data_IF_940603723454
#
_entry.id   IF_940603723454
#
_cell.length_a   1.000
_cell.length_b   1.000
_cell.length_c   1.000
_cell.angle_alpha   90.00
_cell.angle_beta   90.00
_cell.angle_gamma   90.00
#
_symmetry.space_group_name_H-M   'P 1'
#
loop_
_entity.id
_entity.type
_entity.pdbx_description
1 polymer ?
#
# COMPACT_ATOMS: atom_id res chain seq x y z
N UNK A 1 -17.95 -24.91 2.06
CA UNK A 1 -19.36 -24.35 2.89
C UNK A 1 -18.53 -23.27 3.57
N UNK A 2 -18.97 -22.13 3.41
CA UNK A 2 -18.23 -20.98 4.15
C UNK A 2 -19.24 -21.02 5.60
N UNK A 3 -18.62 -21.33 6.89
CA UNK A 3 -19.31 -20.96 7.67
C UNK A 3 -20.22 -20.48 8.05
N UNK A 4 -21.54 -19.93 8.65
CA UNK A 4 -22.29 -19.33 9.11
C UNK A 4 -21.73 -18.66 10.24
N UNK A 5 -20.85 -18.22 10.68
CA UNK A 5 -20.40 -17.39 11.80
C UNK A 5 -20.71 -16.06 11.87
N UNK A 6 -21.18 -15.73 12.74
CA UNK A 6 -21.40 -14.27 13.28
C UNK A 6 -20.40 -13.29 12.43
N UNK A 7 -20.10 -12.40 11.89
CA UNK A 7 -19.56 -10.94 11.18
C UNK A 7 -18.66 -10.74 12.30
N UNK A 8 -17.32 -10.80 12.12
CA UNK A 8 -16.82 -10.15 13.05
C UNK A 8 -16.59 -8.66 13.15
N UNK A 9 -16.52 -7.79 11.40
CA UNK A 9 -16.95 -6.68 11.23
C UNK A 9 -18.18 -6.60 10.59
N UNK A 10 -19.08 -5.48 10.78
CA UNK A 10 -19.96 -5.07 9.73
C UNK A 10 -20.54 -3.38 9.38
N UNK A 11 -20.43 -3.49 8.23
CA UNK A 11 -20.93 -2.25 7.86
C UNK A 11 -22.15 -2.20 7.62
N UNK A 12 -23.65 -1.11 7.87
CA UNK A 12 -24.61 -1.11 7.91
C UNK A 12 -25.51 0.26 7.10
N UNK A 13 -25.41 0.21 6.02
CA UNK A 13 -25.92 1.80 5.36
C UNK A 13 -25.00 2.97 5.79
N UNK A 14 -23.26 2.89 6.02
CA UNK A 14 -22.33 4.01 6.06
C UNK A 14 -22.20 5.23 5.05
N UNK A 15 -22.80 6.23 5.82
CA UNK A 15 -22.64 7.19 5.02
C UNK A 15 -21.83 8.23 5.22
N UNK A 16 -20.83 8.98 4.48
CA UNK A 16 -19.98 9.72 5.12
C UNK A 16 -19.76 11.29 4.71
N UNK A 17 -19.35 12.25 5.24
CA UNK A 17 -19.95 13.66 3.96
C UNK A 17 -18.56 14.50 4.84
N UNK A 18 -18.08 15.45 4.27
CA UNK A 18 -17.22 16.46 4.42
C UNK A 18 -17.94 17.66 4.00
N UNK A 19 -17.35 18.46 4.75
CA UNK A 19 -17.44 19.76 4.44
C UNK A 19 -16.83 20.96 3.68
N UNK A 20 -17.09 21.14 2.61
CA UNK A 20 -15.96 21.92 1.92
C UNK A 20 -16.46 22.89 1.47
N UNK A 21 -15.34 24.31 1.09
CA UNK A 21 -15.72 25.35 0.61
C UNK A 21 -17.04 25.75 -0.31
N UNK A 22 -16.99 24.50 -1.29
CA UNK A 22 -17.54 24.35 -2.16
C UNK A 22 -18.95 23.70 -1.96
N UNK A 23 -19.19 23.50 -0.69
CA UNK A 23 -20.57 22.32 -0.15
C UNK A 23 -20.23 21.09 0.07
N UNK A 24 -21.03 20.27 0.37
CA UNK A 24 -20.81 19.07 1.21
C UNK A 24 -20.58 18.28 -0.24
N UNK A 25 -19.63 17.20 0.31
CA UNK A 25 -19.11 16.01 -0.06
C UNK A 25 -19.23 14.72 -0.04
N UNK A 26 -20.56 14.16 -0.20
CA UNK A 26 -20.59 12.65 0.05
C UNK A 26 -19.31 11.19 -0.60
N UNK A 27 -18.88 11.26 0.41
CA UNK A 27 -17.49 10.40 -0.44
C UNK A 27 -17.88 8.93 0.03
N UNK A 28 -19.19 8.62 0.67
CA UNK A 28 -19.56 7.20 1.33
C UNK A 28 -20.56 7.05 1.51
N UNK A 29 -21.53 6.72 0.56
CA UNK A 29 -22.73 6.80 0.38
C UNK A 29 -23.45 5.51 0.31
N UNK A 30 -24.35 4.73 1.34
CA UNK A 30 -25.02 3.64 1.72
C UNK A 30 -24.37 2.58 1.59
N UNK A 31 -22.89 2.20 2.12
CA UNK A 31 -22.06 1.14 2.19
C UNK A 31 -22.60 0.20 3.46
N UNK A 32 -22.93 -1.26 2.84
CA UNK A 32 -23.17 -2.45 3.42
C UNK A 32 -22.53 -3.80 2.76
N UNK A 33 -21.51 -4.31 3.49
CA UNK A 33 -20.53 -5.57 3.53
C UNK A 33 -20.14 -5.93 4.77
N UNK A 34 -20.19 -6.97 5.61
CA UNK A 34 -19.28 -7.82 6.51
C UNK A 34 -17.80 -8.15 5.92
N UNK A 35 -17.73 -8.60 7.32
CA UNK A 35 -16.24 -9.12 7.24
C UNK A 35 -16.37 -10.69 8.63
N UNK A 36 -15.87 -11.47 8.12
CA UNK A 36 -15.86 -12.75 8.65
C UNK A 36 -14.80 -12.94 9.14
N UNK A 37 -14.99 -13.79 10.73
CA UNK A 37 -13.67 -14.10 11.14
C UNK A 37 -12.41 -15.18 10.07
N UNK A 38 -11.27 -14.26 10.71
CA UNK A 38 -9.99 -15.07 9.51
C UNK A 38 -10.39 -15.17 7.75
N UNK A 39 -11.30 -14.25 7.48
CA UNK A 39 -11.86 -13.44 6.25
C UNK A 39 -10.79 -12.66 5.42
N UNK A 40 -10.37 -12.86 4.80
CA UNK A 40 -9.57 -11.33 3.30
C UNK A 40 -10.27 -10.77 2.40
N UNK A 41 -11.29 -10.09 3.32
CA UNK A 41 -12.20 -9.18 2.10
C UNK A 41 -11.17 -7.72 1.52
N UNK A 42 -10.94 -8.08 0.24
CA UNK A 42 -10.08 -6.59 -0.72
C UNK A 42 -11.65 -5.54 -0.87
N UNK A 43 -11.44 -4.55 -0.61
CA UNK A 43 -12.01 -3.07 -1.26
C UNK A 43 -11.44 -2.35 -2.37
N UNK A 44 -11.91 -2.20 -3.45
CA UNK A 44 -11.70 -1.87 -4.39
C UNK A 44 -12.18 -1.60 -5.43
N UNK A 45 -11.30 -0.01 -6.62
CA UNK A 45 -11.91 1.01 -7.35
C UNK A 45 -10.60 1.73 -7.43
N UNK A 46 -11.40 2.85 -7.89
CA UNK A 46 -10.46 3.90 -8.17
C UNK A 46 -9.95 4.74 -7.34
N UNK A 47 -9.28 5.60 -7.45
CA UNK A 47 -8.79 6.25 -6.70
C UNK A 47 -9.93 7.62 -6.43
N UNK A 48 -10.34 7.69 -4.91
CA UNK A 48 -11.54 8.76 -4.39
C UNK A 48 -12.51 7.72 -4.49
N UNK A 49 -12.77 6.97 -4.48
CA UNK A 49 -14.22 5.88 -4.46
C UNK A 49 -14.60 5.36 -3.51
N UNK A 50 -13.97 5.91 -2.06
CA UNK A 50 -14.50 6.00 -0.52
C UNK A 50 -13.88 4.85 -0.05
N UNK A 51 -12.75 3.76 -0.67
CA UNK A 51 -12.37 2.99 0.15
C UNK A 51 -11.84 3.35 1.27
N UNK A 52 -10.96 4.25 1.52
CA UNK A 52 -9.92 4.51 2.80
C UNK A 52 -10.99 5.22 3.91
N UNK A 53 -11.58 5.96 3.32
CA UNK A 53 -12.81 6.47 3.94
C UNK A 53 -13.73 5.31 4.83
N UNK A 54 -14.07 4.75 3.98
CA UNK A 54 -14.71 3.53 4.68
C UNK A 54 -13.99 2.72 5.57
N UNK A 55 -13.05 2.62 5.17
CA UNK A 55 -11.61 1.79 6.27
C UNK A 55 -11.62 3.10 7.80
N UNK A 56 -10.66 3.96 7.24
CA UNK A 56 -11.08 5.45 8.26
C UNK A 56 -12.47 5.31 9.40
N UNK A 57 -13.67 4.96 8.80
CA UNK A 57 -14.82 5.21 9.48
C UNK A 57 -14.82 3.79 10.82
N UNK A 58 -14.76 2.96 10.02
CA UNK A 58 -14.09 1.88 11.12
C UNK A 58 -13.45 1.95 12.56
N UNK A 59 -12.13 2.71 12.00
CA UNK A 59 -11.55 3.27 13.07
C UNK A 59 -11.91 4.27 13.79
N UNK A 60 -13.14 5.48 13.24
CA UNK A 60 -13.35 6.66 13.93
C UNK A 60 -12.09 7.57 12.95
N UNK A 61 -11.20 7.55 12.49
CA UNK A 61 -10.06 8.11 12.16
C UNK A 61 -10.74 9.18 11.07
N UNK A 62 -11.53 9.25 10.63
CA UNK A 62 -11.98 9.74 9.66
C UNK A 62 -12.63 11.11 9.94
N UNK A 63 -13.05 11.58 11.23
CA UNK A 63 -13.98 12.30 12.14
C UNK A 63 -12.65 13.88 12.63
N UNK A 64 -11.12 13.36 12.51
CA UNK A 64 -9.84 13.63 12.64
C UNK A 64 -9.67 14.49 11.57
N UNK A 65 -10.13 14.42 10.61
CA UNK A 65 -9.55 14.89 9.12
C UNK A 65 -10.91 15.93 8.84
N UNK A 66 -11.67 16.02 9.08
CA UNK A 66 -13.05 16.57 9.06
C UNK A 66 -14.32 15.62 8.74
N UNK A 67 -14.05 14.33 8.48
CA UNK A 67 -15.44 14.22 8.04
C UNK A 67 -16.33 13.88 9.14
N UNK A 68 -17.53 13.41 8.77
CA UNK A 68 -18.86 13.33 9.44
C UNK A 68 -19.59 11.67 8.94
N UNK A 69 -19.53 11.29 9.99
CA UNK A 69 -20.42 9.72 9.89
C UNK A 69 -22.04 10.15 9.88
N UNK A 70 -22.22 10.34 8.56
CA UNK A 70 -23.88 11.33 8.36
C UNK A 70 -24.60 10.00 8.74
N UNK A 71 -24.56 8.67 8.77
CA UNK A 71 -25.46 7.64 8.84
C UNK A 71 -25.01 6.30 8.65
N UNK A 72 -26.19 5.36 9.12
CA UNK A 72 -25.40 3.75 9.39
C UNK A 72 -24.74 3.81 10.49
N UNK A 73 -24.07 2.45 10.63
CA UNK A 73 -23.76 1.88 11.61
C UNK A 73 -22.59 0.99 11.45
N UNK A 74 -21.64 0.74 12.68
CA UNK A 74 -20.59 -0.16 11.93
C UNK A 74 -20.33 -1.01 13.42
N UNK A 75 -21.44 -2.17 12.96
CA UNK A 75 -20.32 -3.28 14.21
C UNK A 75 -19.22 -3.67 14.52
N UNK A 76 -18.84 -4.33 15.38
CA UNK A 76 -17.47 -5.19 15.75
C UNK A 76 -18.11 -6.06 17.09
N UNK A 77 -17.31 -7.26 16.73
CA UNK A 77 -17.49 -8.32 17.86
C UNK A 77 -16.37 -7.96 18.27
N UNK A 78 -16.22 -7.96 19.95
CA UNK A 78 -14.73 -7.85 20.48
C UNK A 78 -14.20 -9.30 20.80
N UNK A 79 -13.17 -9.14 20.95
CA UNK A 79 -12.55 -11.25 21.63
C UNK A 79 -12.82 -11.34 22.91
N UNK A 80 -13.98 -10.25 23.86
CA UNK A 80 -14.93 -11.43 24.44
C UNK A 80 -16.10 -11.13 24.16
N UNK A 81 -16.38 -11.43 22.48
CA UNK A 81 -17.73 -11.80 22.11
C UNK A 81 -18.97 -10.92 21.96
N UNK A 82 -18.76 -9.54 22.59
CA UNK A 82 -19.33 -8.35 22.54
C UNK A 82 -19.79 -7.95 21.33
N UNK A 83 -20.94 -7.66 20.78
CA UNK A 83 -20.75 -7.33 19.55
C UNK A 83 -21.39 -5.53 19.78
N UNK A 84 -20.49 -4.59 19.55
CA UNK A 84 -20.94 -3.12 19.33
C UNK A 84 -20.85 -2.46 18.55
N UNK A 85 -21.52 -1.63 18.78
CA UNK A 85 -21.62 -0.56 17.38
C UNK A 85 -20.73 0.85 17.60
N UNK A 86 -19.48 0.80 17.04
CA UNK A 86 -18.35 1.82 17.19
C UNK A 86 -19.08 3.17 16.65
N UNK A 87 -19.78 3.55 16.25
CA UNK A 87 -20.21 4.84 16.02
C UNK A 87 -20.77 5.53 17.39
N UNK A 88 -20.97 4.64 18.20
CA UNK A 88 -22.30 5.29 19.46
C UNK A 88 -20.95 4.83 20.33
N UNK A 89 -19.29 4.73 20.40
CA UNK A 89 -18.55 4.80 21.35
C UNK A 89 -17.84 6.22 21.42
N UNK A 90 -17.52 6.23 23.24
CA UNK A 90 -16.97 7.47 23.32
C UNK A 90 -15.33 7.05 22.85
N UNK A 91 -14.60 8.58 22.85
CA UNK A 91 -13.18 8.49 21.98
C UNK A 91 -12.11 7.70 23.03
N UNK A 92 -12.58 7.47 24.60
CA UNK A 92 -11.94 6.94 25.39
C UNK A 92 -12.01 5.19 25.11
N UNK A 93 -13.18 4.51 24.72
CA UNK A 93 -13.82 3.29 24.47
C UNK A 93 -12.85 3.46 23.17
N UNK A 94 -13.39 3.98 22.50
CA UNK A 94 -12.41 3.47 20.50
C UNK A 94 -10.84 3.73 20.81
N UNK A 95 -10.43 3.99 21.92
CA UNK A 95 -8.85 3.60 22.36
C UNK A 95 -8.37 2.84 22.77
N UNK A 96 -9.16 2.17 23.58
CA UNK A 96 -9.02 0.57 23.71
C UNK A 96 -9.14 -0.30 22.58
N UNK A 97 -9.99 0.35 21.44
CA UNK A 97 -10.18 -0.67 20.40
C UNK A 97 -8.86 -0.58 19.97
N UNK A 98 -8.92 0.41 18.99
CA UNK A 98 -7.46 1.06 18.05
C UNK A 98 -6.16 0.92 18.57
N UNK A 99 -5.59 -0.46 17.79
CA UNK A 99 -4.12 -0.51 17.97
C UNK A 99 -4.28 -2.24 18.68
N UNK A 100 -5.25 -2.42 19.28
CA UNK A 100 -5.33 -3.64 20.48
C UNK A 100 -6.54 -4.55 19.61
N UNK A 101 -7.77 -4.33 19.74
CA UNK A 101 -8.41 -5.31 18.47
C UNK A 101 -8.65 -4.95 17.31
N UNK A 102 -8.23 -3.85 16.74
CA UNK A 102 -8.31 -3.55 15.08
C UNK A 102 -6.88 -2.70 14.82
N UNK A 103 -6.13 -3.96 14.21
CA UNK A 103 -4.79 -2.57 14.01
C UNK A 103 -5.05 -2.23 12.02
N UNK A 104 -4.02 -1.47 12.04
CA UNK A 104 -4.12 -0.43 10.83
C UNK A 104 -2.83 -0.50 10.52
N UNK A 105 -2.67 -0.69 8.71
CA UNK A 105 -1.34 -0.55 8.27
C UNK A 105 -1.91 0.61 6.98
N UNK A 106 -1.38 2.01 7.48
CA UNK A 106 -1.72 3.38 6.67
C UNK A 106 -1.03 3.31 5.14
N UNK A 107 -1.65 3.95 4.02
CA UNK A 107 -0.96 3.92 2.92
C UNK A 107 0.27 4.39 2.59
N UNK A 108 1.07 5.42 3.87
CA UNK A 108 2.02 5.64 3.52
C UNK A 108 2.91 5.75 4.95
N UNK A 109 3.98 4.43 4.97
CA UNK A 109 4.99 4.38 6.11
C UNK A 109 5.91 5.44 6.43
N UNK A 110 5.68 6.04 5.45
CA UNK A 110 6.65 7.45 5.77
C UNK A 110 5.95 8.18 6.89
N UNK A 111 4.78 8.51 6.41
CA UNK A 111 4.12 9.44 7.71
C UNK A 111 3.42 8.68 8.57
N UNK A 112 3.43 7.24 8.51
CA UNK A 112 2.75 6.50 9.76
C UNK A 112 3.93 6.29 11.10
N UNK A 113 5.11 6.75 10.58
CA UNK A 113 6.30 6.53 11.60
C UNK A 113 6.58 8.17 12.35
N UNK A 114 6.54 8.17 13.18
CA UNK A 114 7.47 9.64 14.20
C UNK A 114 9.24 9.45 13.93
N UNK A 115 9.35 10.38 13.09
CA UNK A 115 10.82 10.64 12.73
C UNK A 115 11.92 11.05 14.42
N UNK A 116 10.88 11.27 15.09
CA UNK A 116 12.02 11.63 16.43
C UNK A 116 11.93 10.67 17.17
N UNK A 117 11.31 9.26 17.29
CA UNK A 117 11.47 8.53 18.01
C UNK A 117 12.06 7.13 17.53
N UNK A 118 12.48 6.36 18.05
CA UNK A 118 13.21 5.40 18.07
C UNK A 118 12.38 4.45 17.44
N UNK A 119 12.26 2.88 16.84
CA UNK A 119 11.71 1.88 16.33
C UNK A 119 11.52 1.48 17.76
N UNK A 120 12.34 1.28 18.45
CA UNK A 120 11.97 0.07 20.12
C UNK A 120 10.63 0.97 20.27
N UNK A 121 11.02 2.49 20.69
CA UNK A 121 9.55 3.33 21.42
C UNK A 121 8.62 3.08 20.69
N UNK A 122 8.14 3.17 19.68
CA UNK A 122 7.38 2.83 18.69
C UNK A 122 6.32 1.63 18.81
N UNK A 123 7.55 0.86 18.89
CA UNK A 123 6.96 -0.67 18.44
C UNK A 123 6.42 -0.84 20.49
N UNK A 124 7.18 -0.38 20.81
CA UNK A 124 6.69 -0.74 22.16
C UNK A 124 5.74 -0.15 23.38
N UNK A 125 5.05 0.96 22.38
CA UNK A 125 4.03 1.79 23.46
C UNK A 125 2.91 1.18 22.88
N UNK A 126 2.22 0.36 21.87
CA UNK A 126 0.92 -0.23 21.96
C UNK A 126 1.20 -1.17 23.01
N UNK A 127 2.32 -2.17 22.75
CA UNK A 127 2.40 -2.73 23.91
C UNK A 127 1.91 -3.10 25.67
N UNK A 128 2.93 -1.69 25.92
CA UNK A 128 2.74 -1.21 27.40
C UNK A 128 1.32 -0.51 27.14
N UNK A 129 0.84 -0.02 27.05
CA UNK A 129 -0.18 0.71 26.79
C UNK A 129 -1.95 -0.44 26.99
N UNK A 130 -2.10 -1.24 26.16
CA UNK A 130 -2.91 -2.23 25.56
C UNK A 130 -2.35 -3.23 26.49
N UNK A 131 -1.33 -4.08 26.45
CA UNK A 131 -1.09 -5.25 27.24
C UNK A 131 -0.47 -5.13 28.62
N UNK A 132 -0.54 -3.99 28.79
CA UNK A 132 -0.20 -3.17 30.35
C UNK A 132 1.31 -4.20 31.01
N UNK A 133 2.11 -4.89 29.89
CA UNK A 133 3.33 -5.53 30.72
C UNK A 133 4.49 -4.06 30.51
N UNK A 134 5.12 -4.97 31.53
CA UNK A 134 6.87 -4.02 31.45
C UNK A 134 7.64 -3.89 30.34
N UNK A 135 8.55 -2.84 30.50
CA UNK A 135 8.85 -2.39 29.37
C UNK A 135 10.28 -3.19 28.94
N UNK A 136 10.49 -3.74 29.79
CA UNK A 136 11.57 -5.15 29.49
C UNK A 136 10.72 -6.33 28.54
N UNK A 137 9.34 -6.47 28.85
CA UNK A 137 8.73 -7.87 28.35
C UNK A 137 8.38 -6.86 26.86
N UNK A 138 8.10 -5.43 26.97
CA UNK A 138 7.80 -5.06 25.35
C UNK A 138 8.95 -4.94 24.82
N UNK A 139 9.85 -4.90 25.11
CA UNK A 139 11.24 -5.03 24.50
C UNK A 139 11.60 -5.96 24.04
N UNK A 140 11.24 -7.33 24.52
CA UNK A 140 11.39 -8.84 24.33
C UNK A 140 10.45 -9.06 22.89
N UNK A 141 9.08 -8.82 23.57
CA UNK A 141 7.84 -8.57 22.13
C UNK A 141 8.28 -7.98 21.00
N UNK A 142 8.64 -6.51 20.92
CA UNK A 142 9.21 -5.79 20.02
C UNK A 142 10.57 -6.38 19.10
N UNK A 143 11.42 -6.88 19.76
CA UNK A 143 12.08 -8.00 19.05
C UNK A 143 11.84 -9.01 18.39
N UNK A 144 10.81 -10.00 18.95
CA UNK A 144 10.54 -10.97 17.97
C UNK A 144 9.82 -10.75 16.78
N UNK A 145 8.57 -9.31 17.02
CA UNK A 145 7.87 -8.78 16.10
C UNK A 145 8.79 -8.31 14.78
N UNK A 146 9.92 -7.99 15.24
CA UNK A 146 10.83 -7.48 14.14
C UNK A 146 11.48 -8.60 13.32
N UNK A 147 12.36 -9.76 14.39
CA UNK A 147 12.18 -10.90 13.37
C UNK A 147 10.98 -11.63 12.58
N UNK A 148 9.96 -11.51 13.17
CA UNK A 148 8.63 -12.04 12.35
C UNK A 148 9.06 -11.43 10.97
N UNK A 149 8.44 -10.22 11.15
CA UNK A 149 8.33 -9.43 9.63
C UNK A 149 9.86 -9.34 9.19
N UNK A 150 10.93 -10.33 9.48
CA UNK A 150 12.20 -10.17 8.30
C UNK A 150 13.32 -9.04 8.74
N UNK A 151 13.22 -8.16 9.67
CA UNK A 151 13.97 -7.19 9.75
C UNK A 151 15.69 -7.99 10.12
N UNK A 152 16.55 -7.45 9.14
CA UNK A 152 18.03 -7.32 9.50
C UNK A 152 18.23 -6.96 11.16
N UNK A 153 19.23 -7.96 11.41
CA UNK A 153 19.83 -7.14 12.83
C UNK A 153 18.90 -6.33 14.12
N UNK A 154 17.54 -6.79 14.26
CA UNK A 154 16.75 -6.40 14.89
C UNK A 154 16.90 -5.85 16.34
N UNK A 155 18.53 -6.11 16.51
CA UNK A 155 18.72 -5.45 17.98
C UNK A 155 19.14 -4.10 17.71
N UNK A 156 20.26 -4.32 16.29
CA UNK A 156 20.19 -3.11 16.25
C UNK A 156 19.45 -1.90 15.57
N UNK A 157 18.80 -2.77 14.65
CA UNK A 157 17.30 -1.36 14.46
C UNK A 157 16.59 -1.53 15.19
N UNK A 158 16.28 -1.96 16.11
CA UNK A 158 15.59 -1.48 17.61
C UNK A 158 16.06 0.23 18.10
N UNK A 159 17.25 0.61 17.91
CA UNK A 159 17.92 1.85 18.39
C UNK A 159 18.06 2.99 17.02
N UNK A 160 17.19 2.63 16.29
CA UNK A 160 17.72 3.76 15.20
C UNK A 160 16.38 4.06 14.89
N UNK A 161 16.45 5.75 13.95
CA UNK A 161 15.32 6.06 13.76
C UNK A 161 14.88 5.81 12.63
N UNK A 162 13.54 6.32 12.00
CA UNK A 162 12.67 6.13 11.02
C UNK A 162 13.47 5.97 9.16
N UNK A 163 14.07 7.12 9.67
CA UNK A 163 14.85 7.60 8.08
C UNK A 163 16.30 6.85 8.05
N UNK A 164 16.91 6.40 9.16
CA UNK A 164 18.21 5.13 9.36
C UNK A 164 17.41 4.39 8.12
N UNK A 165 16.49 3.79 8.14
CA UNK A 165 15.86 2.57 7.05
C UNK A 165 15.58 2.64 6.09
N UNK A 166 15.75 1.76 5.20
CA UNK A 166 14.81 1.47 3.92
C UNK A 166 13.68 1.70 3.87
N UNK A 167 13.18 2.50 2.23
CA UNK A 167 11.43 2.07 2.66
C UNK A 167 10.77 0.74 2.67
N UNK A 168 11.54 -0.37 2.54
CA UNK A 168 10.72 -1.62 2.49
C UNK A 168 10.65 -2.29 4.29
N UNK A 169 12.30 -1.44 4.74
CA UNK A 169 12.17 -1.93 6.47
C UNK A 169 11.30 -0.97 6.85
N UNK A 170 11.10 0.39 6.44
CA UNK A 170 10.11 1.27 6.93
C UNK A 170 8.65 0.38 7.42
N UNK A 171 8.17 -0.11 5.98
CA UNK A 171 6.93 -0.69 5.58
C UNK A 171 6.99 -2.14 6.51
N UNK A 172 8.07 -2.94 6.80
CA UNK A 172 8.14 -3.90 7.89
C UNK A 172 7.46 -3.80 9.15
N UNK A 173 8.21 -2.74 9.79
CA UNK A 173 8.00 -2.14 10.62
C UNK A 173 6.54 -1.24 11.10
N UNK A 174 5.81 -0.64 10.03
CA UNK A 174 4.72 -0.50 10.12
C UNK A 174 3.57 -1.68 10.81
N UNK A 175 4.18 -2.72 9.33
CA UNK A 175 3.68 -4.19 9.71
C UNK A 175 3.46 -4.75 11.08
N UNK A 176 4.53 -4.56 11.98
CA UNK A 176 4.86 -5.00 12.82
C UNK A 176 4.35 -4.23 14.22
N UNK A 177 4.53 -3.22 14.10
CA UNK A 177 3.29 -1.94 15.04
C UNK A 177 1.91 -2.75 14.99
N UNK A 178 1.33 -2.69 13.81
CA UNK A 178 -0.39 -3.23 13.55
C UNK A 178 -0.66 -4.30 13.87
N UNK A 179 0.59 -4.99 14.50
CA UNK A 179 0.45 -6.76 14.52
C UNK A 179 0.51 -6.53 16.21
N UNK A 180 1.17 -5.80 16.69
CA UNK A 180 2.13 -5.69 18.23
C UNK A 180 0.84 -6.69 18.95
N UNK A 181 -0.44 -5.83 19.37
CA UNK A 181 -1.05 -6.81 20.17
C UNK A 181 -2.07 -7.72 19.37
N UNK A 182 -1.97 -8.20 18.65
CA UNK A 182 -2.58 -9.60 17.61
C UNK A 182 -3.81 -8.91 17.45
N UNK A 183 -4.66 -8.35 16.87
CA UNK A 183 -5.33 -7.70 16.52
C UNK A 183 -6.56 -8.40 16.01
N UNK A 184 -7.54 -8.78 16.19
CA UNK A 184 -9.00 -9.45 15.60
C UNK A 184 -8.80 -9.30 13.96
N UNK A 185 -8.60 -7.76 13.88
CA UNK A 185 -8.81 -7.28 12.38
C UNK A 185 -7.61 -6.19 11.89
N UNK A 186 -6.97 -6.88 11.00
CA UNK A 186 -6.14 -6.00 10.18
C UNK A 186 -6.99 -5.17 9.23
N UNK A 187 -6.79 -3.80 9.15
CA UNK A 187 -6.92 -2.54 7.89
C UNK A 187 -4.98 -2.81 7.41
N UNK A 188 -5.09 -2.83 5.73
CA UNK A 188 -4.42 -2.75 5.06
C UNK A 188 -5.07 -1.64 3.92
N UNK A 189 -4.24 -0.80 4.24
CA UNK A 189 -4.98 0.58 3.19
C UNK A 189 -3.93 0.46 2.33
N UNK A 190 -3.80 0.30 1.35
CA UNK A 190 -2.45 0.24 0.30
C UNK A 190 -1.11 -0.16 0.68
N UNK A 191 -0.96 -1.39 1.27
CA UNK A 191 0.29 -1.68 1.87
C UNK A 191 1.77 -1.53 1.06
N UNK A 192 1.55 -1.75 0.10
CA UNK A 192 1.98 -1.75 -0.91
C UNK A 192 2.51 -0.78 -2.12
N UNK A 193 1.34 -0.19 -2.36
CA UNK A 193 2.20 1.69 -2.62
C UNK A 193 3.62 2.07 -2.94
N UNK A 194 4.00 2.27 -3.69
CA UNK A 194 4.93 2.95 -4.35
C UNK A 194 6.25 1.91 -3.58
N UNK A 195 6.15 0.50 -3.43
CA UNK A 195 6.83 -0.48 -3.54
C UNK A 195 7.17 -1.16 -4.63
N UNK A 196 8.37 -1.42 -5.02
CA UNK A 196 8.93 -2.61 -6.08
C UNK A 196 8.46 -3.60 -5.70
N UNK A 197 7.96 -4.63 -7.30
CA UNK A 197 7.45 -5.89 -7.52
C UNK A 197 7.46 -6.64 -6.01
N UNK A 198 9.38 -6.99 -6.49
CA UNK A 198 9.68 -8.19 -5.20
C UNK A 198 8.99 -7.64 -3.95
N UNK A 199 9.50 -6.48 -3.39
CA UNK A 199 9.30 -5.87 -1.90
C UNK A 199 7.55 -5.84 -1.75
N UNK A 200 6.53 -5.70 -2.68
CA UNK A 200 5.68 -5.84 -2.60
C UNK A 200 4.86 -7.18 -2.71
N UNK A 201 5.71 -8.13 -3.48
CA UNK A 201 4.98 -10.03 -3.25
C UNK A 201 5.74 -10.63 -1.98
N UNK A 202 7.08 -9.98 -1.31
CA UNK A 202 6.91 -10.50 0.21
C UNK A 202 6.64 -9.76 1.36
N UNK A 203 6.41 -8.34 1.18
CA UNK A 203 4.99 -8.09 1.83
C UNK A 203 3.77 -8.70 2.00
N UNK A 204 3.36 -9.15 1.04
CA UNK A 204 1.97 -9.59 0.64
C UNK A 204 1.89 -11.45 1.40
N UNK A 205 3.18 -11.68 0.63
CA UNK A 205 3.47 -13.16 1.42
C UNK A 205 3.43 -13.33 2.89
N UNK A 206 4.09 -11.55 3.91
CA UNK A 206 4.44 -11.79 5.11
C UNK A 206 3.12 -11.62 5.28
N UNK A 207 1.99 -10.47 5.13
CA UNK A 207 0.70 -10.18 5.30
C UNK A 207 0.53 -11.79 5.35
N UNK A 208 0.02 -12.90 4.44
CA UNK A 208 -0.58 -13.82 4.16
C UNK A 208 -0.48 -14.99 5.61
N UNK A 209 0.85 -15.37 5.70
CA UNK A 209 1.67 -16.10 6.79
C UNK A 209 0.86 -15.43 8.11
N UNK A 210 1.30 -14.36 8.55
CA UNK A 210 0.35 -13.54 9.49
C UNK A 210 -0.90 -13.90 9.63
N UNK A 211 -1.55 -13.61 8.84
CA UNK A 211 -3.09 -14.09 8.58
C UNK A 211 -3.37 -15.51 9.29
N UNK A 212 -2.39 -16.41 8.95
CA UNK A 212 -2.41 -18.17 9.59
C UNK A 212 -1.94 -18.22 10.70
N UNK A 213 -0.66 -17.40 11.29
CA UNK A 213 -0.59 -17.89 12.88
C UNK A 213 -1.20 -17.06 13.88
N UNK A 214 -2.06 -15.81 13.24
CA UNK A 214 -2.75 -14.75 14.23
C UNK A 214 -4.59 -15.44 14.39
N UNK A 215 -4.62 -16.06 13.42
CA UNK A 215 -6.18 -15.61 12.88
C UNK A 215 -7.20 -14.67 13.14
N UNK A 216 -6.43 -13.98 12.20
CA UNK A 216 -6.80 -12.44 12.07
C UNK A 216 -7.78 -12.37 10.69
N UNK A 217 -8.99 -11.46 10.66
CA UNK A 217 -9.58 -10.85 9.52
C UNK A 217 -8.84 -9.71 9.46
N UNK A 218 -8.73 -9.88 7.91
CA UNK A 218 -8.13 -8.22 6.81
C UNK A 218 -9.25 -7.79 6.12
N UNK A 219 -9.30 -6.30 6.30
CA UNK A 219 -9.86 -5.52 5.23
C UNK A 219 -8.78 -4.80 4.78
N UNK A 220 -8.39 -5.80 3.16
CA UNK A 220 -7.08 -5.25 2.54
C UNK A 220 -7.51 -4.18 0.97
N UNK A 221 -6.85 -2.91 1.35
CA UNK A 221 -7.70 -2.12 0.05
C UNK A 221 -6.72 -1.67 -0.27
N UNK A 222 -7.11 -1.97 -1.83
CA UNK A 222 -5.72 -2.03 -2.64
C UNK A 222 -7.00 -1.43 -4.36
N UNK A 223 -5.78 -0.93 -5.42
CA UNK A 223 -6.34 -0.02 -6.71
C UNK A 223 -6.09 -1.33 -8.03
N UNK A 224 -4.89 -2.48 -6.96
CA UNK A 224 -4.37 -3.64 -7.83
C UNK A 224 -4.86 -4.84 -7.91
N UNK A 225 -5.83 -4.71 -9.39
CA UNK A 225 -6.32 -6.56 -9.43
C UNK A 225 -5.81 -7.60 -9.18
N UNK A 226 -4.41 -7.22 -9.81
CA UNK A 226 -3.38 -8.59 -9.62
C UNK A 226 -3.36 -9.01 -7.96
N UNK A 227 -3.10 -7.87 -7.01
CA UNK A 227 -3.02 -7.87 -5.33
C UNK A 227 -4.23 -8.86 -4.93
N UNK A 228 -5.35 -8.12 -5.36
CA UNK A 228 -6.63 -8.72 -4.98
C UNK A 228 -6.92 -10.20 -5.59
N UNK A 229 -6.42 -10.63 -6.77
CA UNK A 229 -6.54 -12.19 -7.44
C UNK A 229 -5.60 -13.39 -5.87
N UNK A 230 -4.54 -12.95 -5.46
CA UNK A 230 -3.70 -13.21 -4.56
C UNK A 230 -4.29 -13.70 -3.30
N UNK A 231 -4.88 -12.10 -2.67
CA UNK A 231 -4.94 -11.98 -1.31
C UNK A 231 -6.22 -12.30 -0.92
N UNK A 232 -7.20 -12.32 -1.81
CA UNK A 232 -8.70 -12.17 -1.66
C UNK A 232 -9.66 -13.05 -1.34
N UNK A 233 -10.49 -13.80 -0.14
CA UNK A 233 -11.30 -14.68 -0.27
C UNK A 233 -12.37 -14.04 -0.57
N UNK A 234 -12.91 -12.43 -0.55
CA UNK A 234 -14.02 -12.02 -1.18
C UNK A 234 -13.77 -10.72 -1.64
N UNK A 235 -14.73 -9.85 -2.60
CA UNK A 235 -13.89 -9.08 -2.84
C UNK A 235 -15.39 -7.33 -3.06
N UNK A 236 -14.89 -6.79 -2.40
CA UNK A 236 -16.07 -5.58 -2.23
C UNK A 236 -15.77 -3.95 -3.41
N UNK A 237 -16.68 -4.38 -4.54
CA UNK A 237 -15.83 -3.38 -5.55
C UNK A 237 -16.75 -1.83 -5.44
N UNK A 238 -16.26 -0.99 -5.02
CA UNK A 238 -16.41 0.29 -5.09
C UNK A 238 -16.25 1.65 -5.86
N UNK A 239 -17.14 2.22 -6.64
CA UNK A 239 -17.19 3.21 -7.38
C UNK A 239 -18.39 4.28 -6.91
N UNK A 240 -17.46 5.60 -7.00
CA UNK A 240 -18.25 6.76 -6.24
C UNK A 240 -18.83 6.73 -4.80
N UNK A 241 -18.21 6.15 -4.01
CA UNK A 241 -18.68 6.11 -2.87
C UNK A 241 -19.70 5.05 -1.98
N UNK A 242 -19.82 4.44 -3.13
CA UNK A 242 -21.12 3.16 -3.34
C UNK A 242 -20.29 1.81 -3.52
N UNK A 243 -21.21 0.93 -3.28
CA UNK A 243 -20.92 -0.13 -3.30
C UNK A 243 -21.44 -1.00 -4.95
N UNK A 244 -20.96 -1.56 -5.93
CA UNK A 244 -21.31 -1.61 -7.16
C UNK A 244 -21.45 -3.40 -7.45
N UNK A 245 -20.67 -3.98 -6.38
CA UNK A 245 -20.58 -5.49 -6.85
C UNK A 245 -20.31 -6.28 -5.40
N UNK A 246 -20.31 -6.92 -4.96
CA UNK A 246 -19.66 -8.17 -3.99
C UNK A 246 -20.30 -9.43 -4.49
N UNK A 247 -18.90 -9.81 -4.30
CA UNK A 247 -19.14 -11.72 -4.55
C UNK A 247 -17.44 -11.94 -4.32
N UNK A 248 -17.04 -13.62 -4.31
CA UNK A 248 -15.75 -14.78 -3.96
C UNK A 248 -14.73 -14.40 -4.93
N UNK A 249 -13.58 -14.04 -4.97
CA UNK A 249 -12.51 -13.36 -5.44
C UNK A 249 -12.62 -14.25 -7.00
N UNK A 250 -12.99 -15.36 -6.94
CA UNK A 250 -13.53 -16.35 -8.49
C UNK A 250 -14.76 -15.88 -8.92
N UNK A 251 -16.02 -15.39 -8.27
CA UNK A 251 -16.86 -14.64 -9.11
C UNK A 251 -16.57 -13.36 -9.77
N UNK A 252 -16.19 -12.30 -8.81
CA UNK A 252 -15.76 -11.30 -9.46
C UNK A 252 -14.75 -11.34 -10.69
N UNK A 253 -13.74 -12.06 -10.57
CA UNK A 253 -12.53 -12.15 -12.18
C UNK A 253 -13.41 -13.59 -13.03
N UNK A 254 -14.52 -14.46 -12.81
CA UNK A 254 -14.23 -14.80 -13.76
C UNK A 254 -15.96 -15.00 -14.50
N UNK A 255 -16.50 -14.20 -13.85
CA UNK A 255 -18.20 -13.78 -13.86
C UNK A 255 -18.43 -12.42 -13.32
N UNK A 256 -18.24 -11.50 -13.45
CA UNK A 256 -18.31 -10.22 -12.91
C UNK A 256 -19.95 -10.00 -13.40
N UNK A 257 -20.38 -9.68 -12.74
CA UNK A 257 -22.49 -8.97 -13.02
C UNK A 257 -22.31 -7.25 -13.59
N UNK A 258 -21.47 -6.94 -12.73
CA UNK A 258 -21.84 -5.50 -12.67
C UNK A 258 -21.19 -4.90 -13.81
N UNK A 259 -21.42 -3.64 -14.70
CA UNK A 259 -20.63 -3.26 -15.95
C UNK A 259 -19.55 -2.54 -15.45
N UNK A 260 -19.75 -1.63 -14.33
CA UNK A 260 -18.17 -1.32 -13.87
C UNK A 260 -17.06 -1.83 -13.61
N UNK A 261 -17.68 -3.22 -12.85
CA UNK A 261 -16.66 -4.61 -12.67
C UNK A 261 -16.15 -5.10 -13.89
N UNK A 262 -16.29 -5.22 -14.87
CA UNK A 262 -16.26 -5.53 -15.87
C UNK A 262 -14.67 -5.11 -16.71
N UNK A 263 -15.78 -3.25 -16.74
CA UNK A 263 -14.30 -2.15 -17.46
C UNK A 263 -13.52 -2.33 -16.58
N UNK A 264 -13.49 -2.82 -15.21
CA UNK A 264 -12.43 -1.81 -14.26
C UNK A 264 -11.40 -3.01 -14.60
N UNK A 265 -11.86 -5.09 -14.95
CA UNK A 265 -10.86 -5.67 -14.75
C UNK A 265 -10.61 -5.79 -16.84
N UNK A 266 -11.51 -5.71 -17.61
CA UNK A 266 -10.77 -4.90 -18.61
C UNK A 266 -9.78 -4.09 -18.88
N UNK A 267 -9.58 -3.21 -18.09
CA UNK A 267 -8.52 -2.20 -17.79
C UNK A 267 -7.38 -3.01 -17.60
N UNK A 268 -7.39 -3.89 -16.65
CA UNK A 268 -5.97 -4.81 -16.41
C UNK A 268 -5.43 -5.05 -17.50
N UNK A 269 -3.96 -4.36 -17.58
CA UNK A 269 -2.58 -5.35 -18.53
C UNK A 269 -2.81 -6.87 -18.44
N UNK A 270 -3.10 -7.18 -19.53
CA UNK A 270 -2.87 -8.84 -19.69
C UNK A 270 -1.37 -9.15 -19.77
N UNK A 271 -0.77 -9.48 -19.43
CA UNK A 271 1.59 -9.89 -19.35
C UNK A 271 0.95 -11.35 -21.04
N UNK A 272 1.47 -10.37 -21.95
CA UNK A 272 1.54 -11.32 -23.18
C UNK A 272 0.61 -10.76 -24.10
N UNK A 273 -0.51 -9.77 -23.85
CA UNK A 273 -1.41 -9.12 -25.05
C UNK A 273 -0.85 -8.49 -25.95
N UNK A 274 0.49 -8.01 -25.59
CA UNK A 274 1.16 -7.11 -26.95
C UNK A 274 2.20 -7.61 -27.39
N UNK A 275 2.44 -8.92 -26.90
CA UNK A 275 3.67 -9.86 -27.90
C UNK A 275 3.29 -10.14 -28.94
N UNK A 276 2.32 -9.97 -29.80
CA UNK A 276 1.86 -10.22 -31.12
C UNK A 276 1.51 -8.59 -31.98
N UNK A 277 1.54 -7.27 -31.56
CA UNK A 277 1.28 -6.63 -31.99
C UNK A 277 2.82 -5.62 -32.24
N UNK A 278 2.61 -4.89 -32.88
CA UNK A 278 4.08 -4.40 -33.58
C UNK A 278 3.68 -3.13 -32.70
N UNK A 279 3.08 -2.39 -32.62
CA UNK A 279 2.93 -0.96 -31.84
C UNK A 279 2.04 -0.97 -30.38
N UNK A 280 2.36 -0.15 -29.16
CA UNK A 280 1.80 -0.27 -28.22
C UNK A 280 0.40 0.52 -28.84
N UNK A 281 -0.78 -0.20 -28.16
CA UNK A 281 -2.06 0.20 -27.92
C UNK A 281 -2.37 1.22 -26.47
N UNK A 282 -3.32 1.94 -26.66
CA UNK A 282 -3.69 2.58 -25.33
C UNK A 282 -4.53 1.50 -24.47
N UNK A 283 -4.52 1.84 -23.51
CA UNK A 283 -5.14 1.22 -22.53
C UNK A 283 -7.16 1.40 -22.53
N UNK A 284 -7.17 0.25 -22.19
CA UNK A 284 -8.82 0.70 -21.66
C UNK A 284 -8.91 1.45 -20.88
N UNK A 285 -10.18 2.73 -21.27
CA UNK A 285 -10.40 3.64 -19.90
C UNK A 285 -11.94 2.64 -19.94
N UNK A 286 -11.66 2.96 -18.48
CA UNK A 286 -13.79 2.34 -17.98
C UNK A 286 -14.48 3.58 -18.94
N UNK A 287 -15.50 3.16 -19.05
CA UNK A 287 -16.55 3.88 -19.90
C UNK A 287 -16.20 4.60 -21.27
N UNK A 288 -15.26 4.38 -21.48
CA UNK A 288 -14.89 4.66 -23.10
C UNK A 288 -14.87 3.40 -23.98
N UNK A 289 -15.68 3.71 -25.07
CA UNK A 289 -15.77 3.26 -26.82
C UNK A 289 -14.36 2.94 -26.82
N UNK A 290 -14.12 1.51 -27.50
CA UNK A 290 -12.72 1.25 -28.12
C UNK A 290 -11.67 3.00 -28.79
N UNK A 291 -10.64 3.46 -27.73
CA UNK A 291 -10.20 4.28 -28.70
C UNK A 291 -9.60 3.84 -29.71
N UNK A 292 -9.69 4.82 -31.16
CA UNK A 292 -9.56 4.26 -32.42
C UNK A 292 -7.60 4.48 -32.29
N UNK A 293 -7.05 3.49 -32.59
CA UNK A 293 -5.75 3.05 -32.63
C UNK A 293 -4.81 4.60 -32.94
N UNK A 294 -3.93 5.04 -32.29
CA UNK A 294 -3.57 6.08 -32.49
C UNK A 294 -2.30 5.66 -33.72
N UNK A 295 -2.42 6.45 -34.81
CA UNK A 295 -1.66 6.58 -35.80
C UNK A 295 -0.17 5.98 -35.02
N UNK A 296 0.37 5.36 -34.96
CA UNK A 296 1.85 5.42 -34.43
C UNK A 296 2.74 6.41 -35.27
N UNK A 297 3.36 7.03 -34.35
CA UNK A 297 4.27 7.95 -34.85
C UNK A 297 5.92 7.17 -35.20
N UNK A 298 5.91 7.26 -36.66
CA UNK A 298 6.91 6.40 -37.54
C UNK A 298 8.48 7.18 -37.07
N UNK A 299 8.68 6.93 -35.94
CA UNK A 299 10.16 7.39 -35.63
C UNK A 299 11.19 7.36 -36.35
N UNK A 300 11.57 8.40 -36.95
CA UNK A 300 13.10 8.18 -37.54
C UNK A 300 13.67 7.01 -37.23
N UNK A 301 15.05 6.16 -37.89
CA UNK A 301 16.23 5.60 -37.10
C UNK A 301 17.08 6.86 -36.59
N UNK A 302 16.74 7.53 -36.95
CA UNK A 302 17.58 8.88 -36.05
C UNK A 302 17.99 8.87 -34.32
N UNK A 303 19.17 8.74 -34.16
CA UNK A 303 19.36 8.51 -32.59
C UNK A 303 19.03 9.96 -32.13
N UNK A 304 18.26 10.45 -30.91
CA UNK A 304 17.70 11.82 -30.41
C UNK A 304 18.83 11.80 -29.02
N UNK A 305 19.33 10.28 -27.94
CA UNK A 305 19.91 10.33 -27.24
C UNK A 305 21.46 9.07 -27.39
N UNK A 306 22.31 9.40 -27.40
CA UNK A 306 23.18 8.31 -27.32
C UNK A 306 23.94 8.43 -25.74
N UNK A 307 23.95 7.64 -24.75
CA UNK A 307 24.46 7.27 -23.88
C UNK A 307 25.30 6.10 -23.63
N UNK A 308 26.98 6.33 -23.42
CA UNK A 308 27.87 5.68 -23.85
C UNK A 308 28.79 5.26 -22.25
N UNK A 309 28.58 4.07 -21.81
CA UNK A 309 29.52 3.32 -20.31
C UNK A 309 29.31 4.89 -19.14
N UNK A 310 27.99 5.18 -19.23
CA UNK A 310 27.62 5.84 -18.22
C UNK A 310 28.23 5.08 -16.41
N UNK A 311 28.56 6.34 -15.81
CA UNK A 311 29.22 5.76 -14.43
C UNK A 311 28.44 6.63 -13.50
N UNK A 312 27.83 6.74 -12.36
CA UNK A 312 27.77 8.10 -11.44
C UNK A 312 27.93 7.08 -10.15
N UNK A 313 28.90 7.81 -9.51
CA UNK A 313 28.91 7.34 -8.04
C UNK A 313 29.14 8.62 -7.27
N UNK A 314 28.41 8.72 -5.79
CA UNK A 314 28.26 9.00 -5.02
C UNK A 314 29.30 9.19 -4.16
N UNK A 315 30.17 10.22 -3.62
CA UNK A 315 30.81 10.26 -2.16
C UNK A 315 30.10 10.16 -1.32
N UNK A 316 30.73 9.34 -0.44
CA UNK A 316 30.37 9.63 1.06
C UNK A 316 31.74 9.69 2.27
N UNK A 317 31.02 11.39 2.63
CA UNK A 317 31.91 11.65 3.27
C UNK A 317 32.33 11.62 4.93
N UNK A 318 33.46 11.30 5.45
CA UNK A 318 33.37 10.81 6.73
C UNK A 318 34.90 11.60 7.24
N UNK A 319 34.49 10.99 9.03
CA UNK A 319 35.70 11.94 9.88
C UNK A 319 35.50 13.48 9.79
N UNK A 320 36.41 14.08 10.82
CA UNK A 320 35.92 15.83 11.28
C UNK A 320 36.26 16.70 9.86
N UNK A 321 37.69 15.92 9.04
CA UNK A 321 37.89 16.74 7.22
C UNK A 321 36.64 16.52 6.47
N UNK A 322 35.43 15.75 6.51
CA UNK A 322 34.46 15.53 5.40
C UNK A 322 35.29 15.24 4.58
N UNK A 323 36.58 14.31 4.48
CA UNK A 323 36.68 13.50 3.30
C UNK A 323 36.26 12.50 2.70
N UNK A 324 36.33 12.03 1.38
CA UNK A 324 35.32 11.33 0.96
C UNK A 324 35.99 9.72 1.53
N UNK A 325 35.63 8.76 1.99
CA UNK A 325 36.18 7.46 2.75
C UNK A 325 35.49 6.47 1.94
N UNK A 326 34.67 6.80 1.30
CA UNK A 326 34.15 5.28 0.31
C UNK A 326 33.61 6.17 -0.87
N UNK A 327 32.86 5.34 -1.79
CA UNK A 327 31.40 6.06 -2.88
C UNK A 327 30.56 4.82 -3.24
N UNK A 328 29.44 5.09 -3.30
CA UNK A 328 28.45 4.61 -3.24
C UNK A 328 28.01 4.27 -5.01
N UNK A 329 28.17 2.97 -5.46
CA UNK A 329 28.35 2.81 -6.86
C UNK A 329 26.31 2.87 -7.52
N UNK A 330 25.93 3.74 -7.47
CA UNK A 330 24.63 3.77 -7.67
C UNK A 330 24.48 3.71 -9.61
N UNK A 331 25.39 4.00 -10.23
CA UNK A 331 25.16 3.63 -12.18
C UNK A 331 26.61 3.21 -12.39
N UNK A 332 26.51 2.07 -12.98
CA UNK A 332 27.99 1.29 -13.41
C UNK A 332 27.83 1.04 -14.96
N UNK A 333 28.80 1.25 -15.75
CA UNK A 333 28.75 0.77 -17.27
C UNK A 333 27.25 0.76 -18.13
N UNK A 334 26.50 2.01 -17.99
CA UNK A 334 24.90 1.80 -18.56
C UNK A 334 25.32 2.77 -19.79
N UNK A 335 24.77 1.76 -21.07
CA UNK A 335 24.85 2.33 -22.34
C UNK A 335 23.54 2.19 -23.14
N UNK A 336 23.06 2.81 -24.06
CA UNK A 336 21.94 2.67 -24.66
C UNK A 336 21.46 4.13 -25.52
N UNK A 337 20.40 3.91 -26.49
CA UNK A 337 20.29 5.06 -27.61
C UNK A 337 19.22 4.79 -27.90
N UNK A 338 18.37 6.20 -27.37
CA UNK A 338 16.64 6.68 -27.15
C UNK A 338 16.43 7.56 -28.62
N UNK A 339 15.96 6.65 -29.49
CA UNK A 339 15.73 7.37 -31.06
C UNK A 339 14.16 7.71 -31.09
N UNK A 340 14.53 8.93 -31.90
CA UNK A 340 13.74 10.61 -32.08
C UNK A 340 12.15 9.91 -31.63
N UNK A 341 11.07 10.67 -31.17
CA UNK A 341 9.68 9.68 -31.60
C UNK A 341 9.34 8.34 -30.71
N UNK A 342 10.83 8.05 -30.27
CA UNK A 342 10.26 6.41 -29.43
C UNK A 342 10.38 6.77 -27.98
N UNK A 343 9.63 6.23 -27.34
CA UNK A 343 9.40 5.77 -25.65
C UNK A 343 10.36 4.56 -25.66
N UNK A 344 11.48 4.89 -24.75
CA UNK A 344 12.49 3.76 -24.09
C UNK A 344 12.32 3.27 -22.22
N UNK A 345 11.48 2.78 -21.86
CA UNK A 345 11.30 2.30 -20.45
C UNK A 345 12.88 1.77 -19.94
N UNK A 346 12.94 2.22 -19.06
CA UNK A 346 14.36 2.01 -17.53
C UNK A 346 13.27 1.49 -16.98
N UNK A 347 13.46 -0.07 -16.69
CA UNK A 347 12.82 -0.73 -15.12
C UNK A 347 14.03 -1.57 -14.65
N UNK A 348 13.41 -2.09 -13.88
CA UNK A 348 14.63 -2.46 -12.64
C UNK A 348 13.77 -2.24 -10.98
N UNK A 349 14.54 -2.92 -10.15
CA UNK A 349 14.79 -2.85 -8.60
C UNK A 349 14.22 -1.36 -8.08
N UNK A 350 14.15 -1.24 -6.90
CA UNK A 350 14.14 0.13 -6.32
C UNK A 350 15.74 -0.09 -6.02
N UNK A 351 16.29 0.96 -5.73
CA UNK A 351 17.31 1.26 -5.62
C UNK A 351 18.59 0.55 -6.79
N UNK A 352 17.76 0.64 -7.41
CA UNK A 352 19.19 -0.04 -8.64
C UNK A 352 19.71 0.97 -9.87
N UNK A 353 19.73 2.34 -9.17
CA UNK A 353 20.22 2.96 -10.20
C UNK A 353 19.35 4.16 -11.06
N UNK A 354 17.98 3.64 -11.47
CA UNK A 354 17.13 4.23 -12.37
C UNK A 354 16.89 5.81 -12.03
N UNK A 355 16.61 6.10 -11.45
CA UNK A 355 16.62 8.02 -11.07
C UNK A 355 17.64 8.49 -11.25
N UNK A 356 18.97 7.70 -10.76
CA UNK A 356 20.06 8.47 -10.86
C UNK A 356 20.70 8.18 -12.35
N UNK A 357 20.46 7.30 -13.15
CA UNK A 357 20.63 7.75 -14.51
C UNK A 357 19.51 8.92 -15.15
N UNK A 358 17.83 8.62 -14.96
CA UNK A 358 17.73 10.20 -15.79
C UNK A 358 18.55 11.31 -14.92
N UNK A 359 18.75 11.10 -13.42
CA UNK A 359 19.36 12.96 -13.23
C UNK A 359 20.34 12.72 -13.91
N UNK A 360 21.44 11.99 -13.73
CA UNK A 360 22.45 12.28 -14.99
C UNK A 360 22.75 12.57 -16.37
N UNK A 361 21.29 12.27 -16.74
CA UNK A 361 21.16 12.63 -17.99
C UNK A 361 20.81 14.21 -18.21
N UNK A 362 20.17 14.37 -17.48
CA UNK A 362 19.70 16.19 -17.41
C UNK A 362 20.61 17.17 -16.66
N UNK A 363 22.01 16.60 -15.86
CA UNK A 363 23.12 17.18 -15.57
C UNK A 363 22.62 17.72 -14.07
N UNK A 364 22.01 16.54 -13.60
CA UNK A 364 21.48 17.17 -12.00
C UNK A 364 21.82 16.52 -10.93
N UNK A 365 22.72 15.30 -11.45
CA UNK A 365 23.83 15.05 -10.94
C UNK A 365 25.10 14.36 -11.79
N UNK A 366 26.33 15.45 -11.85
CA UNK A 366 27.07 14.76 -12.37
C UNK A 366 27.88 13.39 -12.62
N UNK A 367 28.08 13.24 -13.92
CA UNK A 367 28.14 11.62 -14.28
C UNK A 367 29.88 12.11 -13.47
N UNK A 368 30.10 10.54 -13.39
CA UNK A 368 31.56 10.17 -12.88
C UNK A 368 32.53 9.68 -14.10
N UNK A 369 31.99 9.28 -15.14
CA UNK A 369 32.89 9.03 -16.23
C UNK A 369 31.54 8.76 -17.18
N UNK A 370 31.81 8.33 -18.51
CA UNK A 370 30.95 8.01 -19.49
C UNK A 370 30.76 9.69 -20.42
N UNK A 371 29.62 8.85 -21.55
CA UNK A 371 29.68 10.17 -22.72
C UNK A 371 27.77 10.47 -22.76
N UNK A 372 27.25 11.40 -22.81
CA UNK A 372 26.18 11.92 -22.96
C UNK A 372 25.88 12.74 -24.00
N UNK A 373 25.36 12.00 -25.42
CA UNK A 373 25.23 13.15 -26.21
C UNK A 373 23.60 13.16 -26.32
N UNK A 374 23.51 14.25 -27.11
CA UNK A 374 21.99 14.75 -27.50
C UNK A 374 21.93 15.19 -29.39
#
# INVERSE_FOLDING_TARGET
MLDDKEPLASFENLRVEFDTKDGKVVAVEDISFQIKPRETVCLVGESGSGKSVSSLSLMRLVEFGGGNLAGGKIFFTSSEGSKTDLLNLSQRQMRNIRGNEIGMIFQEPMTALNPVFTIERQLTEGLIVHKKISKRKARIEALELLRLVRIPEPERRMRQFPHELSGGMRQRVVIAMALACKPRLLIADEPTTALDVTIQAEILALINRLKSETDAAILFITHDMAVVAQMADRVVVMHDGKKMEEGTVHEIFKNPQHDYTKALLAAVPKLGEMASKKYPEPMRLVGEKKSEALKPIIGTNEPLLTVDKLVTRYPVKGGMFRRTVARVHAVEDVSFTLMKGKTLALVGESGCGKSTVGRSLIRLVEPTSGDVNL
#
